data_IF_543382924779
#
_entry.id   IF_543382924779
#
_cell.length_a   1.000
_cell.length_b   1.000
_cell.length_c   1.000
_cell.angle_alpha   90.00
_cell.angle_beta   90.00
_cell.angle_gamma   90.00
#
_symmetry.space_group_name_H-M   'P 1'
#
loop_
_entity.id
_entity.type
_entity.pdbx_description
1 polymer ?
#
# COMPACT_ATOMS: atom_id res chain seq x y z
N UNK A 1 -6.25 -20.52 7.56
CA UNK A 1 -4.55 -19.97 7.65
C UNK A 1 -4.02 -19.73 8.88
N UNK A 2 -3.45 -20.74 9.66
CA UNK A 2 -2.80 -19.98 11.21
C UNK A 2 -2.26 -18.64 10.60
N UNK A 3 -2.06 -17.55 11.42
CA UNK A 3 -1.13 -16.66 11.48
C UNK A 3 0.02 -16.61 12.52
N UNK A 4 0.81 -17.80 11.89
CA UNK A 4 2.18 -17.76 12.02
C UNK A 4 2.68 -16.27 12.61
N UNK A 5 2.74 -16.16 13.98
CA UNK A 5 3.66 -14.97 14.66
C UNK A 5 5.07 -15.11 13.91
N UNK A 6 5.23 -14.25 13.45
CA UNK A 6 7.10 -13.96 12.92
C UNK A 6 7.63 -13.80 14.39
N UNK A 7 8.02 -14.60 14.76
CA UNK A 7 8.82 -14.59 16.28
C UNK A 7 10.17 -13.80 16.05
N UNK A 8 10.82 -13.21 14.74
CA UNK A 8 11.77 -12.04 14.72
C UNK A 8 11.30 -10.98 14.04
N UNK A 9 10.31 -10.72 14.08
CA UNK A 9 9.85 -9.61 13.62
C UNK A 9 8.65 -8.26 14.26
N UNK A 10 9.42 -7.65 14.25
CA UNK A 10 8.29 -6.46 15.33
C UNK A 10 7.34 -5.73 14.29
N UNK A 11 5.88 -6.37 14.05
CA UNK A 11 5.02 -5.96 13.38
C UNK A 11 4.78 -5.04 13.50
N UNK A 12 4.34 -4.55 14.38
CA UNK A 12 4.32 -2.49 14.68
C UNK A 12 5.26 -1.83 13.92
N UNK A 13 6.79 -1.78 13.92
CA UNK A 13 7.83 -1.37 13.44
C UNK A 13 7.85 -1.47 11.77
N UNK A 14 7.24 -2.84 11.59
CA UNK A 14 7.31 -3.16 10.00
C UNK A 14 6.01 -2.43 9.23
N UNK A 15 4.85 -2.57 10.00
CA UNK A 15 3.75 -1.87 9.46
C UNK A 15 3.99 -0.19 9.74
N UNK A 16 4.85 0.35 10.28
CA UNK A 16 4.97 1.40 10.18
C UNK A 16 5.84 1.98 9.29
N UNK A 17 6.98 1.00 9.18
CA UNK A 17 8.07 1.90 8.25
C UNK A 17 7.22 1.56 6.61
N UNK A 18 6.30 0.07 6.52
CA UNK A 18 5.54 0.18 4.97
C UNK A 18 4.59 1.38 5.31
N UNK A 19 3.97 1.67 5.97
CA UNK A 19 3.40 2.98 5.69
C UNK A 19 4.36 4.12 5.19
N UNK A 20 5.22 4.46 5.65
CA UNK A 20 5.99 5.14 5.07
C UNK A 20 6.85 5.77 3.66
N UNK A 21 7.01 4.13 3.61
CA UNK A 21 7.35 3.56 2.17
C UNK A 21 6.15 3.87 0.95
N UNK A 22 4.83 3.40 1.66
CA UNK A 22 3.77 3.81 0.83
C UNK A 22 3.68 5.51 0.53
N UNK A 23 3.75 6.56 1.82
CA UNK A 23 3.72 7.77 1.38
C UNK A 23 4.53 7.93 0.53
N UNK A 24 5.68 7.68 0.32
CA UNK A 24 6.97 8.28 -0.30
C UNK A 24 6.34 7.96 -2.18
N UNK A 25 5.68 6.45 -2.29
CA UNK A 25 5.26 5.68 -3.22
C UNK A 25 4.07 6.75 -4.10
N UNK A 26 3.22 7.05 -3.54
CA UNK A 26 2.32 8.48 -3.70
C UNK A 26 2.57 9.20 -4.38
N UNK A 27 3.53 9.86 -3.71
CA UNK A 27 4.39 11.40 -3.59
C UNK A 27 5.25 10.98 -5.17
N UNK A 28 5.73 10.04 -5.21
CA UNK A 28 6.52 9.92 -6.65
C UNK A 28 5.19 9.01 -7.86
N UNK A 29 4.72 8.87 -7.36
CA UNK A 29 3.65 8.70 -8.53
C UNK A 29 2.59 10.03 -8.92
N UNK A 30 2.78 11.01 -7.73
CA UNK A 30 1.59 11.95 -8.05
C UNK A 30 2.99 13.02 -8.87
N UNK A 31 4.30 13.03 -8.67
CA UNK A 31 5.04 13.67 -9.37
C UNK A 31 5.54 13.12 -10.68
N UNK A 32 5.07 12.04 -10.98
CA UNK A 32 5.40 11.28 -12.60
C UNK A 32 4.83 11.17 -13.41
N UNK A 33 4.96 11.67 -14.71
CA UNK A 33 4.62 11.97 -16.02
C UNK A 33 3.13 10.94 -16.13
N UNK A 34 2.27 11.45 -16.67
CA UNK A 34 1.11 10.04 -17.06
C UNK A 34 2.18 9.31 -17.65
N UNK A 35 1.52 8.04 -17.66
CA UNK A 35 1.88 6.69 -18.42
C UNK A 35 3.70 6.49 -18.38
N UNK A 36 4.18 7.08 -17.75
CA UNK A 36 5.80 6.86 -17.46
C UNK A 36 5.83 5.35 -16.39
N UNK A 37 7.12 5.09 -16.72
CA UNK A 37 7.45 4.01 -15.81
C UNK A 37 7.71 3.99 -14.37
N UNK A 38 7.99 5.35 -13.81
CA UNK A 38 8.05 5.56 -12.55
C UNK A 38 6.69 5.58 -11.91
N UNK A 39 5.80 6.33 -13.04
CA UNK A 39 4.03 6.16 -12.53
C UNK A 39 3.75 4.56 -12.05
N UNK A 40 3.68 3.67 -13.43
CA UNK A 40 3.61 2.26 -13.29
C UNK A 40 4.21 1.17 -12.01
N UNK A 41 5.56 1.50 -11.41
CA UNK A 41 6.28 1.28 -10.97
C UNK A 41 5.53 1.39 -9.71
N UNK A 42 5.56 2.87 -9.12
CA UNK A 42 5.27 3.61 -7.64
C UNK A 42 3.55 2.76 -7.91
N UNK A 43 2.60 2.70 -9.00
CA UNK A 43 1.61 1.73 -8.57
C UNK A 43 1.68 0.49 -8.10
N UNK A 44 2.56 -0.03 -8.58
CA UNK A 44 2.89 -1.88 -8.40
C UNK A 44 3.29 -1.44 -6.60
N UNK A 45 3.76 -1.05 -6.67
CA UNK A 45 4.81 -0.93 -5.22
C UNK A 45 3.64 -0.32 -3.99
N UNK A 46 2.82 0.46 -4.49
CA UNK A 46 1.49 0.68 -3.23
C UNK A 46 0.91 -0.82 -3.14
N UNK A 47 0.48 -1.21 -4.33
CA UNK A 47 -0.43 -2.73 -4.19
C UNK A 47 0.83 -3.11 -3.72
N UNK A 48 1.75 -3.55 -3.73
CA UNK A 48 2.54 -4.52 -3.04
C UNK A 48 2.84 -4.56 -1.18
N UNK A 49 2.67 -3.12 -1.25
CA UNK A 49 2.68 -2.50 0.41
C UNK A 49 1.52 -3.05 1.02
N UNK A 50 0.05 -2.29 0.12
CA UNK A 50 -1.00 -3.02 1.03
C UNK A 50 -1.39 -4.51 1.11
N UNK A 51 -1.09 -4.98 0.35
CA UNK A 51 -0.87 -6.63 0.42
C UNK A 51 -0.16 -7.15 1.53
N UNK A 52 1.08 -6.65 1.87
CA UNK A 52 1.94 -7.10 3.32
C UNK A 52 1.46 -6.72 4.36
N UNK A 53 0.83 -5.62 4.37
CA UNK A 53 0.10 -5.13 5.64
C UNK A 53 -0.77 -5.62 5.46
N UNK A 54 -1.82 -6.60 4.78
CA UNK A 54 -3.11 -7.45 4.83
C UNK A 54 -2.02 -8.83 5.89
N UNK A 55 -1.38 -9.32 4.91
CA UNK A 55 -0.80 -10.41 5.85
C UNK A 55 -0.22 -10.42 6.98
N UNK A 56 0.22 -9.08 6.72
CA UNK A 56 1.02 -8.59 8.50
C UNK A 56 -0.15 -8.79 9.03
N UNK A 57 -1.47 -7.88 9.31
CA UNK A 57 -2.30 -7.56 10.26
C UNK A 57 -3.22 -8.19 10.05
N UNK A 58 -3.92 -9.10 9.24
CA UNK A 58 -5.39 -9.63 8.57
C UNK A 58 -6.28 -8.24 8.17
N UNK A 59 -6.06 -7.24 8.55
CA UNK A 59 -6.71 -5.84 8.01
C UNK A 59 -6.72 -5.31 7.01
N UNK A 60 -7.37 -5.63 6.09
CA UNK A 60 -7.71 -4.71 4.61
C UNK A 60 -7.68 -3.28 4.74
N UNK A 61 -8.22 -2.81 5.41
CA UNK A 61 -8.61 -1.37 5.50
C UNK A 61 -7.80 -0.34 5.72
N UNK A 62 -6.44 -1.06 6.85
CA UNK A 62 -5.15 0.12 7.13
C UNK A 62 -4.54 1.09 6.24
N UNK A 63 -4.50 0.77 4.88
CA UNK A 63 -3.99 2.06 3.58
C UNK A 63 -4.57 1.80 2.63
N UNK A 64 -5.93 1.18 3.28
CA UNK A 64 -7.04 1.75 1.90
C UNK A 64 -7.11 2.78 1.76
N UNK A 65 -7.02 3.82 0.82
CA UNK A 65 -7.15 4.72 0.32
C UNK A 65 -8.67 4.82 -0.15
N UNK A 66 -9.76 5.22 0.83
CA UNK A 66 -11.03 5.55 -0.08
C UNK A 66 -10.78 5.96 -1.59
N UNK A 67 -10.91 5.63 -2.74
CA UNK A 67 -11.13 6.05 -3.60
C UNK A 67 -12.31 7.16 -4.08
N UNK A 68 -12.56 8.12 -4.09
CA UNK A 68 -13.45 9.08 -4.42
C UNK A 68 -14.47 7.99 -5.28
N UNK A 69 -15.88 7.88 -4.98
CA UNK A 69 -16.91 7.18 -5.84
C UNK A 69 -16.82 7.97 -7.02
N UNK A 70 -16.95 7.73 -7.80
CA UNK A 70 -17.28 8.18 -9.32
C UNK A 70 -18.59 7.50 -9.65
N UNK A 71 -19.42 8.36 -9.50
CA UNK A 71 -21.11 7.76 -9.71
C UNK A 71 -21.09 7.77 -10.96
N UNK A 72 -21.49 6.10 -11.52
CA UNK A 72 -22.00 6.31 -12.65
C UNK A 72 -23.05 6.98 -13.29
N UNK A 73 -22.64 7.59 -13.99
CA UNK A 73 -23.64 8.71 -14.47
C UNK A 73 -23.80 8.28 -16.16
N UNK A 74 -24.16 7.41 -16.80
CA UNK A 74 -25.23 7.57 -18.16
C UNK A 74 -25.26 5.95 -18.33
#
# INVERSE_FOLDING_TARGET
MSRRSLPYVDRQSVVARLGQCRQAMIELRAGSPPRSLARASADQMISNIDELVWILTGERDLFVTKGHGTNLGR
#
